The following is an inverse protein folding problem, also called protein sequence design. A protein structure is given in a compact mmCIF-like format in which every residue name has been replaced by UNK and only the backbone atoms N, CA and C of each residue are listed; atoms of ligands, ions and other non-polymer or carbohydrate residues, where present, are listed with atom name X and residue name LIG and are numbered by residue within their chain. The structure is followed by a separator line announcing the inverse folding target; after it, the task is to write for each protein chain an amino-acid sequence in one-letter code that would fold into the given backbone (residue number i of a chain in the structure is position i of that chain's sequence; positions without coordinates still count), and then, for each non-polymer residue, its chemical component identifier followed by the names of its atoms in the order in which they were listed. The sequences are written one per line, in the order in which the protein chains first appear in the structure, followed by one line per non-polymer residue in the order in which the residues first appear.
data_IF_921484485209
#
_entry.id   IF_921484485209
#
_cell.length_a   1.000
_cell.length_b   1.000
_cell.length_c   1.000
_cell.angle_alpha   90.00
_cell.angle_beta   90.00
_cell.angle_gamma   90.00
#
_symmetry.space_group_name_H-M   'P 1'
#
loop_
_entity.id
_entity.type
_entity.pdbx_description
1 polymer ?
#
# COMPACT_ATOMS: atom_id res chain seq x y z
N UNK A 1 9.37 -19.53 5.13
CA UNK A 1 8.98 -18.37 4.29
C UNK A 1 8.84 -17.72 5.50
N UNK A 2 8.88 -16.08 5.32
CA UNK A 2 7.93 -15.49 6.01
C UNK A 2 6.20 -14.85 6.25
N UNK A 3 5.61 -15.02 7.15
CA UNK A 3 4.13 -15.67 7.14
C UNK A 3 3.26 -14.25 6.07
N UNK A 4 4.23 -13.31 6.09
CA UNK A 4 3.30 -12.21 4.63
C UNK A 4 3.68 -13.14 3.61
N UNK A 5 4.69 -12.98 3.32
CA UNK A 5 5.07 -13.86 1.81
C UNK A 5 4.19 -14.71 1.47
N UNK A 6 3.93 -15.73 2.25
CA UNK A 6 3.09 -17.17 2.44
C UNK A 6 1.72 -16.13 2.03
N UNK A 7 1.15 -15.49 2.73
CA UNK A 7 -0.24 -14.30 2.59
C UNK A 7 -0.29 -13.95 1.22
N UNK A 8 1.06 -13.29 0.88
CA UNK A 8 0.81 -12.58 -0.37
C UNK A 8 0.67 -13.54 -2.12
N UNK A 9 1.36 -14.47 -1.63
CA UNK A 9 1.72 -15.80 -2.77
C UNK A 9 0.54 -16.42 -2.47
N UNK A 10 -0.52 -17.03 -1.89
CA UNK A 10 -1.66 -17.99 -1.62
C UNK A 10 -2.92 -17.09 -2.10
N UNK A 11 -2.90 -15.60 -1.52
CA UNK A 11 -3.97 -14.45 -1.79
C UNK A 11 -4.17 -14.70 -3.30
N UNK A 12 -2.83 -14.37 -4.29
CA UNK A 12 -3.31 -14.32 -5.56
C UNK A 12 -3.82 -15.72 -6.28
N UNK A 13 -3.40 -16.64 -6.22
CA UNK A 13 -3.96 -17.93 -6.28
C UNK A 13 -5.41 -17.99 -6.24
N UNK A 14 -5.97 -17.52 -4.76
CA UNK A 14 -7.33 -17.31 -4.37
C UNK A 14 -8.18 -15.98 -4.20
N UNK A 15 -7.51 -15.49 -4.92
CA UNK A 15 -7.88 -13.67 -4.95
C UNK A 15 -9.52 -14.08 -5.61
N UNK A 16 -10.71 -12.82 -5.23
CA UNK A 16 -11.91 -12.68 -6.19
C UNK A 16 -11.68 -11.95 -7.51
N UNK A 17 -12.26 -12.92 -8.71
CA UNK A 17 -11.71 -12.84 -10.07
C UNK A 17 -11.11 -13.90 -10.77
N UNK A 18 -10.25 -14.78 -9.73
CA UNK A 18 -9.55 -16.37 -9.83
C UNK A 18 -10.71 -17.04 -10.10
N UNK A 19 -10.39 -18.40 -11.28
CA UNK A 19 -11.23 -19.55 -11.58
C UNK A 19 -11.66 -20.13 -10.22
N UNK A 20 -10.22 -20.49 -9.48
CA UNK A 20 -10.70 -21.15 -8.26
C UNK A 20 -11.08 -20.86 -7.11
N UNK A 21 -11.02 -19.42 -6.81
CA UNK A 21 -11.77 -18.31 -6.15
C UNK A 21 -12.92 -18.55 -6.35
N UNK A 22 -13.25 -18.36 -7.62
CA UNK A 22 -14.79 -18.58 -8.38
C UNK A 22 -15.56 -20.03 -8.07
N UNK A 23 -14.81 -21.13 -7.84
CA UNK A 23 -15.02 -22.41 -7.86
C UNK A 23 -15.61 -22.69 -6.31
N UNK A 24 -14.49 -22.01 -5.54
CA UNK A 24 -14.57 -22.43 -4.12
C UNK A 24 -15.80 -21.69 -3.65
N UNK A 25 -15.67 -20.36 -4.10
CA UNK A 25 -17.04 -19.38 -3.80
C UNK A 25 -18.34 -20.21 -4.26
N UNK A 26 -18.69 -20.91 -5.36
CA UNK A 26 -19.37 -22.18 -5.98
C UNK A 26 -19.74 -22.74 -4.48
N UNK A 27 -18.87 -23.62 -4.03
CA UNK A 27 -19.21 -24.74 -3.23
C UNK A 27 -19.44 -24.25 -1.71
N UNK A 28 -18.52 -22.73 -0.96
CA UNK A 28 -19.16 -22.24 -0.27
C UNK A 28 -20.94 -21.91 0.05
N UNK A 29 -21.31 -21.40 -1.98
CA UNK A 29 -22.82 -21.00 -1.70
C UNK A 29 -23.47 -21.90 -1.91
N UNK A 30 -23.47 -23.09 -2.13
CA UNK A 30 -24.11 -23.97 -2.18
C UNK A 30 -24.41 -24.95 -1.07
N UNK A 31 -23.57 -24.42 0.33
CA UNK A 31 -23.30 -25.26 1.70
C UNK A 31 -23.14 -26.40 1.25
N UNK A 32 -22.13 -26.85 0.49
CA UNK A 32 -20.95 -28.10 0.39
C UNK A 32 -19.91 -27.70 1.07
N UNK A 33 -19.30 -28.78 2.22
CA UNK A 33 -17.86 -28.45 2.30
C UNK A 33 -17.31 -29.08 1.35
N UNK A 34 -16.11 -29.11 1.21
CA UNK A 34 -14.78 -29.35 0.47
C UNK A 34 -13.59 -29.36 0.96
N UNK A 35 -12.73 -30.59 0.48
CA UNK A 35 -11.29 -30.40 0.98
C UNK A 35 -10.52 -30.61 -0.56
N UNK A 36 -9.68 -29.21 -0.96
CA UNK A 36 -9.02 -29.11 -2.07
C UNK A 36 -7.53 -28.90 -2.03
N UNK A 37 -6.81 -30.05 -2.74
CA UNK A 37 -5.20 -29.72 -2.37
C UNK A 37 -4.72 -29.02 -3.56
N UNK A 38 -3.67 -28.18 -3.71
CA UNK A 38 -3.06 -28.26 -5.26
C UNK A 38 -1.77 -28.40 -4.88
N UNK A 39 -1.25 -29.39 -6.05
CA UNK A 39 -0.28 -30.31 -6.04
C UNK A 39 -0.04 -31.96 -5.83
N UNK A 40 0.31 -32.73 -6.43
CA UNK A 40 0.30 -33.80 -6.00
C UNK A 40 2.13 -34.63 -6.64
N UNK A 41 2.72 -34.05 -5.00
CA UNK A 41 4.15 -34.70 -5.40
C UNK A 41 4.54 -35.82 -4.33
N UNK A 42 5.16 -36.96 -4.22
CA UNK A 42 5.93 -37.99 -3.96
C UNK A 42 4.71 -37.82 -2.58
N UNK A 43 5.13 -36.85 -1.31
CA UNK A 43 4.51 -37.01 -0.14
C UNK A 43 3.37 -37.42 -0.05
N UNK A 44 2.31 -36.62 -1.34
CA UNK A 44 1.09 -37.14 -1.78
C UNK A 44 0.53 -38.50 -1.89
N UNK A 45 1.55 -39.14 -2.93
CA UNK A 45 1.15 -40.41 -3.11
C UNK A 45 1.18 -41.64 -1.63
N UNK A 46 1.89 -41.29 -0.74
CA UNK A 46 1.48 -41.84 0.27
C UNK A 46 0.83 -41.63 1.01
N UNK A 47 0.12 -40.83 0.45
CA UNK A 47 -1.22 -40.69 1.51
C UNK A 47 -2.96 -40.34 0.89
N UNK A 48 -2.39 -40.48 -0.33
CA UNK A 48 -3.92 -40.66 -0.76
C UNK A 48 -4.28 -42.07 -0.97
N UNK A 49 -5.54 -42.16 -0.60
CA UNK A 49 -6.26 -43.30 -1.27
C UNK A 49 -7.86 -43.29 -1.14
N UNK A 50 -7.65 -44.43 -2.34
CA UNK A 50 -9.08 -44.59 -3.42
C UNK A 50 -9.22 -43.36 -4.32
N UNK A 51 -10.49 -43.18 -4.47
CA UNK A 51 -10.84 -41.99 -5.58
C UNK A 51 -10.78 -41.96 -6.61
N UNK A 52 -11.03 -41.19 -7.70
CA UNK A 52 -11.09 -41.34 -9.19
C UNK A 52 -9.90 -40.43 -9.77
N UNK A 53 -8.95 -41.32 -10.49
CA UNK A 53 -8.39 -40.44 -11.35
C UNK A 53 -9.05 -39.42 -12.83
N UNK A 54 -9.21 -38.57 -13.04
CA UNK A 54 -10.02 -37.37 -13.91
C UNK A 54 -8.89 -37.13 -14.90
N UNK A 55 -8.03 -35.68 -14.67
CA UNK A 55 -7.05 -35.83 -15.46
C UNK A 55 -8.11 -34.70 -16.40
N UNK A 56 -8.62 -34.05 -15.83
CA UNK A 56 -9.16 -32.80 -17.06
C UNK A 56 -8.62 -31.64 -16.49
N UNK A 57 -8.96 -30.64 -17.59
CA UNK A 57 -8.98 -29.25 -17.65
C UNK A 57 -9.53 -28.86 -16.44
N UNK A 58 -8.82 -27.49 -15.62
CA UNK A 58 -9.94 -26.84 -14.66
C UNK A 58 -11.04 -26.25 -15.05
N UNK A 59 -12.22 -26.34 -14.31
CA UNK A 59 -13.44 -25.09 -14.71
C UNK A 59 -13.88 -24.88 -13.00
N UNK A 60 -14.47 -23.84 -12.91
CA UNK A 60 -14.95 -23.53 -11.73
C UNK A 60 -16.25 -24.77 -11.75
N UNK A 61 -17.14 -24.74 -12.18
CA UNK A 61 -18.57 -25.69 -12.76
C UNK A 61 -17.62 -27.48 -12.46
N UNK A 62 -16.77 -27.57 -12.96
CA UNK A 62 -16.46 -28.67 -12.56
C UNK A 62 -15.39 -29.35 -11.17
N UNK A 63 -15.15 -28.24 -10.55
CA UNK A 63 -14.70 -28.29 -9.16
C UNK A 63 -15.81 -28.34 -8.61
N UNK A 64 -16.67 -27.35 -8.64
CA UNK A 64 -18.37 -27.25 -7.94
C UNK A 64 -19.34 -28.38 -8.00
N UNK A 65 -18.97 -28.96 -9.22
CA UNK A 65 -20.14 -30.69 -9.85
C UNK A 65 -18.85 -31.80 -8.07
N UNK A 66 -17.75 -31.90 -8.50
CA UNK A 66 -16.76 -32.81 -8.13
C UNK A 66 -16.99 -32.56 -6.32
N UNK A 67 -16.99 -31.36 -5.73
CA UNK A 67 -16.91 -30.94 -4.77
C UNK A 67 -18.25 -31.71 -3.77
N UNK A 68 -19.35 -31.82 -4.70
CA UNK A 68 -20.98 -32.93 -4.28
C UNK A 68 -20.30 -34.02 -3.30
N UNK A 69 -19.42 -34.88 -4.13
CA UNK A 69 -18.71 -35.91 -3.42
C UNK A 69 -18.13 -35.88 -2.35
N UNK A 70 -17.93 -36.74 -1.41
CA UNK A 70 -17.46 -37.11 -0.36
C UNK A 70 -15.80 -36.82 -0.53
N UNK A 71 -14.97 -36.76 0.46
CA UNK A 71 -13.67 -36.77 0.71
C UNK A 71 -12.81 -35.53 -0.18
N UNK A 72 -11.60 -35.43 -1.09
CA UNK A 72 -11.04 -34.63 -1.12
C UNK A 72 -10.57 -34.58 -2.76
N UNK A 73 -10.41 -32.97 -3.42
CA UNK A 73 -10.06 -33.07 -4.84
C UNK A 73 -8.24 -32.86 -4.90
N UNK A 74 -8.12 -33.45 -5.57
CA UNK A 74 -6.45 -32.70 -5.91
C UNK A 74 -6.54 -31.92 -7.38
N UNK A 75 -6.03 -30.96 -7.01
CA UNK A 75 -5.18 -30.85 -8.24
C UNK A 75 -4.16 -30.51 -8.57
N UNK A 76 -3.73 -29.93 -9.89
CA UNK A 76 -2.24 -29.64 -10.11
C UNK A 76 -1.65 -28.56 -9.58
N UNK A 77 -0.09 -28.28 -9.51
CA UNK A 77 0.51 -27.43 -8.89
C UNK A 77 0.18 -26.23 -9.14
N UNK A 78 0.02 -25.86 -10.30
CA UNK A 78 -0.55 -24.13 -11.13
C UNK A 78 -2.30 -24.26 -10.89
N UNK A 79 -2.74 -25.27 -10.63
CA UNK A 79 -4.15 -25.38 -10.28
C UNK A 79 -5.00 -25.26 -11.96
N UNK A 80 -4.19 -25.81 -12.77
CA UNK A 80 -5.17 -25.85 -14.19
C UNK A 80 -5.71 -27.09 -14.72
N UNK A 81 -5.50 -28.33 -13.83
CA UNK A 81 -6.00 -29.22 -14.02
C UNK A 81 -6.68 -29.87 -12.67
N UNK A 82 -7.52 -30.94 -13.29
CA UNK A 82 -8.35 -31.82 -11.51
C UNK A 82 -7.86 -33.38 -11.79
N UNK A 83 -6.49 -33.65 -10.94
CA UNK A 83 -6.35 -34.56 -10.93
C UNK A 83 -7.12 -36.16 -10.30
N UNK A 84 -7.58 -35.72 -9.56
CA UNK A 84 -8.45 -36.81 -8.71
C UNK A 84 -9.63 -36.04 -8.35
N UNK A 85 -10.42 -36.95 -7.61
CA UNK A 85 -11.69 -36.67 -6.74
C UNK A 85 -11.85 -38.23 -5.87
N UNK A 86 -13.34 -37.60 -4.89
CA UNK A 86 -13.21 -38.37 -3.81
C UNK A 86 -12.32 -39.05 -3.32
N UNK A 87 -11.37 -38.48 -3.13
CA UNK A 87 -9.90 -38.95 -2.28
C UNK A 87 -10.25 -38.65 -1.27
N UNK A 88 -9.86 -40.07 -0.63
CA UNK A 88 -9.62 -39.92 0.88
C UNK A 88 -8.11 -39.40 1.83
N UNK A 89 -7.76 -38.69 2.33
CA UNK A 89 -6.26 -38.18 2.85
C UNK A 89 -6.05 -38.64 4.20
N UNK A 90 -5.19 -39.29 4.41
CA UNK A 90 -4.66 -40.19 5.21
C UNK A 90 -2.85 -39.65 5.65
N UNK A 91 -3.03 -38.59 6.32
CA UNK A 91 -2.10 -37.74 6.73
C UNK A 91 -1.37 -38.26 8.29
N UNK A 92 -0.12 -38.25 8.67
CA UNK A 92 0.49 -38.85 9.64
C UNK A 92 0.04 -38.33 10.75
N UNK A 93 -1.18 -39.45 11.67
CA UNK A 93 -2.01 -39.13 12.85
C UNK A 93 -0.95 -38.46 13.96
N UNK A 94 0.43 -38.45 13.92
CA UNK A 94 1.37 -37.55 15.05
C UNK A 94 1.41 -36.16 14.59
N UNK A 95 1.52 -35.76 13.36
CA UNK A 95 1.21 -34.30 13.34
C UNK A 95 0.17 -33.25 13.97
N UNK A 96 0.60 -32.92 14.96
CA UNK A 96 -0.12 -32.01 15.82
C UNK A 96 -0.73 -31.04 14.72
N UNK A 97 -1.83 -31.16 15.41
CA UNK A 97 -3.21 -29.92 14.71
C UNK A 97 -4.15 -29.34 15.89
N UNK A 98 -4.42 -28.16 16.28
CA UNK A 98 -4.60 -27.29 16.60
C UNK A 98 -6.48 -26.79 16.29
N UNK A 99 -6.77 -27.74 15.25
CA UNK A 99 -7.92 -27.35 14.44
C UNK A 99 -8.94 -28.76 15.27
N UNK A 100 -10.36 -28.35 15.24
CA UNK A 100 -11.66 -29.26 16.11
C UNK A 100 -12.16 -30.13 14.91
N UNK A 101 -12.79 -29.73 13.94
CA UNK A 101 -13.25 -30.54 12.88
C UNK A 101 -11.87 -31.59 11.85
N UNK A 102 -12.94 -32.70 11.89
CA UNK A 102 -12.00 -33.79 10.97
C UNK A 102 -11.49 -33.09 9.33
N UNK A 103 -12.30 -32.50 9.32
CA UNK A 103 -11.30 -32.07 7.87
C UNK A 103 -10.85 -30.86 8.10
N UNK A 104 -10.63 -30.31 8.56
CA UNK A 104 -9.54 -29.02 9.13
C UNK A 104 -8.16 -29.34 9.84
N UNK A 105 -8.55 -31.01 10.59
CA UNK A 105 -7.52 -31.50 10.74
C UNK A 105 -6.79 -31.71 10.07
N UNK A 106 -7.26 -32.86 8.87
CA UNK A 106 -6.68 -33.51 8.27
C UNK A 106 -6.07 -32.44 7.41
N UNK A 107 -7.07 -31.11 6.50
CA UNK A 107 -6.65 -30.37 5.81
C UNK A 107 -5.01 -29.81 6.53
N UNK A 108 -4.73 -29.35 7.41
CA UNK A 108 -4.02 -28.89 8.94
C UNK A 108 -2.39 -29.92 8.05
N UNK A 109 -2.77 -31.05 8.48
CA UNK A 109 -1.87 -32.01 9.06
C UNK A 109 -1.44 -32.54 7.04
N UNK A 110 -2.15 -32.38 6.34
CA UNK A 110 -1.84 -32.36 4.61
C UNK A 110 -0.76 -31.58 4.43
N UNK A 111 -1.30 -30.19 5.23
CA UNK A 111 -0.66 -28.86 4.57
C UNK A 111 0.59 -29.14 5.36
N UNK A 112 1.20 -29.16 6.56
CA UNK A 112 2.35 -29.60 6.98
C UNK A 112 3.15 -30.83 6.32
N UNK A 113 2.35 -31.64 6.44
CA UNK A 113 3.40 -33.10 5.97
C UNK A 113 4.03 -32.87 4.29
N UNK A 114 2.73 -32.23 3.45
CA UNK A 114 3.32 -32.22 2.05
C UNK A 114 3.81 -31.02 1.71
N UNK A 115 3.97 -29.99 2.30
CA UNK A 115 3.76 -28.59 1.74
C UNK A 115 3.14 -28.00 0.98
N UNK A 116 2.35 -28.81 0.47
CA UNK A 116 1.03 -28.80 -0.25
C UNK A 116 0.35 -27.42 0.22
N UNK A 117 -0.60 -26.68 -0.94
CA UNK A 117 -1.29 -25.42 -0.22
C UNK A 117 -2.97 -26.40 -0.18
N UNK A 118 -3.77 -26.45 0.60
CA UNK A 118 -4.79 -27.26 1.03
C UNK A 118 -5.66 -26.10 1.73
N UNK A 119 -7.12 -26.29 0.74
CA UNK A 119 -7.96 -25.49 0.80
C UNK A 119 -9.67 -26.21 1.69
N UNK A 120 -9.48 -25.59 2.66
CA UNK A 120 -10.68 -26.26 3.45
C UNK A 120 -11.93 -25.48 3.82
N UNK A 121 -13.30 -25.94 3.06
CA UNK A 121 -14.16 -25.50 3.22
C UNK A 121 -15.22 -25.90 4.01
N UNK A 122 -15.63 -24.82 4.95
CA UNK A 122 -16.59 -25.63 6.21
C UNK A 122 -18.00 -24.80 6.02
N UNK A 123 -19.07 -25.85 5.23
CA UNK A 123 -20.16 -25.54 4.72
C UNK A 123 -20.74 -25.13 6.75
N UNK A 124 -21.02 -25.26 7.44
CA UNK A 124 -21.31 -25.01 8.60
C UNK A 124 -20.87 -23.46 9.40
N UNK A 125 -19.46 -23.36 8.88
CA UNK A 125 -18.75 -21.99 9.70
C UNK A 125 -19.03 -21.47 8.35
N UNK A 126 -19.65 -21.55 7.01
CA UNK A 126 -19.72 -20.38 6.00
C UNK A 126 -18.17 -20.23 5.99
N UNK A 127 -17.45 -20.70 6.19
CA UNK A 127 -15.69 -20.15 6.37
C UNK A 127 -14.42 -21.24 5.53
N UNK A 128 -14.47 -20.20 4.37
CA UNK A 128 -12.64 -20.61 3.61
C UNK A 128 -11.15 -20.94 4.27
N UNK A 129 -10.68 -22.13 4.64
CA UNK A 129 -9.35 -21.51 5.60
C UNK A 129 -8.49 -22.41 4.64
N UNK A 130 -7.18 -21.52 4.43
CA UNK A 130 -6.10 -21.80 3.93
C UNK A 130 -4.54 -22.59 5.15
N UNK A 131 -4.25 -23.46 4.23
CA UNK A 131 -2.89 -24.08 4.93
C UNK A 131 -1.85 -24.49 3.66
N UNK A 132 -0.79 -24.20 4.30
CA UNK A 132 0.43 -24.62 3.69
C UNK A 132 2.01 -24.59 4.78
N UNK A 133 2.26 -25.86 5.02
CA UNK A 133 3.38 -26.03 5.77
C UNK A 133 2.63 -25.79 7.18
N UNK A 134 3.62 -25.00 8.28
CA UNK A 134 2.87 -24.13 9.28
C UNK A 134 2.19 -22.87 9.18
N UNK A 135 1.45 -22.40 7.85
CA UNK A 135 0.65 -21.64 7.69
C UNK A 135 -0.62 -22.15 7.61
N UNK A 136 -1.10 -20.71 8.37
CA UNK A 136 -2.72 -21.20 8.10
C UNK A 136 -3.18 -19.36 7.96
N UNK A 137 -4.38 -19.14 7.04
CA UNK A 137 -5.05 -17.76 7.24
C UNK A 137 -6.89 -18.26 6.46
N UNK A 138 -7.39 -17.71 7.21
CA UNK A 138 -8.71 -18.04 6.99
C UNK A 138 -9.37 -16.75 6.10
N UNK A 139 -9.72 -17.41 4.98
CA UNK A 139 -10.37 -15.78 3.94
C UNK A 139 -11.58 -15.40 4.46
N UNK A 140 -11.19 -13.82 4.33
CA UNK A 140 -12.75 -13.14 4.90
C UNK A 140 -13.34 -13.07 3.54
N UNK A 141 -14.89 -12.81 4.44
CA UNK A 141 -16.40 -12.01 3.23
C UNK A 141 -16.05 -10.85 2.23
N UNK A 142 -16.26 -11.32 1.49
CA UNK A 142 -15.64 -9.91 0.45
C UNK A 142 -16.20 -8.77 0.82
N UNK A 143 -17.57 -9.18 1.13
CA UNK A 143 -18.07 -7.47 1.59
C UNK A 143 -17.93 -7.21 2.72
N UNK A 144 -17.31 -7.72 3.77
CA UNK A 144 -16.51 -7.45 5.18
C UNK A 144 -15.15 -6.50 4.62
N UNK A 145 -14.53 -6.90 3.66
CA UNK A 145 -13.24 -6.03 3.48
C UNK A 145 -13.59 -5.07 2.46
N UNK A 146 -14.69 -5.35 2.02
CA UNK A 146 -15.18 -3.97 0.92
C UNK A 146 -15.67 -2.65 1.96
N UNK A 147 -16.46 -3.35 2.61
CA UNK A 147 -17.03 -1.81 3.59
C UNK A 147 -15.34 -1.88 4.74
N UNK A 148 -14.77 -2.55 4.71
CA UNK A 148 -13.13 -1.88 5.27
C UNK A 148 -12.80 -0.95 4.36
N UNK A 149 -12.35 -1.42 3.07
CA UNK A 149 -11.94 -0.62 2.22
C UNK A 149 -12.84 0.84 1.95
N UNK A 150 -13.72 0.82 2.10
CA UNK A 150 -14.81 1.69 1.81
C UNK A 150 -14.55 2.78 2.90
N UNK A 151 -14.43 2.57 4.19
CA UNK A 151 -14.20 3.09 5.31
C UNK A 151 -13.08 3.72 5.64
N UNK A 152 -11.58 2.67 4.99
CA UNK A 152 -10.70 3.83 4.75
C UNK A 152 -10.66 4.39 3.48
N UNK A 153 -11.09 4.56 2.22
CA UNK A 153 -10.92 5.47 1.29
C UNK A 153 -11.58 7.25 2.34
N UNK A 154 -12.88 7.20 2.95
CA UNK A 154 -13.68 7.65 3.70
C UNK A 154 -13.34 8.69 5.12
N UNK A 155 -11.39 7.66 5.47
CA UNK A 155 -10.78 8.49 6.34
C UNK A 155 -9.67 9.03 5.29
N UNK A 156 -9.09 7.95 4.39
CA UNK A 156 -7.89 8.95 3.59
C UNK A 156 -8.32 10.38 3.00
N UNK A 157 -9.50 10.46 2.41
CA UNK A 157 -10.53 11.74 1.83
C UNK A 157 -10.48 12.88 3.52
N UNK A 158 -10.98 11.98 4.33
CA UNK A 158 -10.88 13.36 5.41
C UNK A 158 -8.87 14.00 5.66
N UNK A 159 -7.90 12.43 6.34
CA UNK A 159 -7.05 12.83 6.53
C UNK A 159 -5.91 14.18 4.92
N UNK A 160 -6.45 13.36 3.99
CA UNK A 160 -6.30 14.52 2.59
C UNK A 160 -6.44 15.65 2.58
N UNK A 161 -7.48 15.96 2.76
CA UNK A 161 -8.37 17.55 3.34
C UNK A 161 -7.42 18.15 4.17
N UNK A 162 -7.56 17.58 5.11
CA UNK A 162 -6.56 18.28 6.23
C UNK A 162 -5.32 18.41 5.95
N UNK A 163 -4.47 17.32 5.23
CA UNK A 163 -3.24 17.86 4.41
C UNK A 163 -3.04 18.77 3.64
N UNK A 164 -4.12 18.74 2.40
CA UNK A 164 -4.41 19.99 1.45
C UNK A 164 -3.99 21.26 2.62
N UNK A 165 -4.82 21.36 3.19
CA UNK A 165 -5.48 22.69 3.99
C UNK A 165 -3.91 23.14 4.86
N UNK A 166 -3.15 21.90 5.23
CA UNK A 166 -1.34 21.76 6.02
C UNK A 166 -0.81 22.79 5.14
N UNK A 167 -0.95 22.21 3.77
CA UNK A 167 0.15 22.61 2.61
C UNK A 167 -0.30 23.74 2.31
N UNK A 168 -1.49 24.46 2.27
CA UNK A 168 -2.06 25.71 2.06
C UNK A 168 -1.76 26.70 2.61
N UNK A 169 -1.54 26.33 4.14
CA UNK A 169 -0.84 27.47 5.21
C UNK A 169 0.42 27.50 5.55
N UNK A 170 1.08 26.23 5.02
CA UNK A 170 2.66 26.25 5.19
C UNK A 170 3.18 27.40 3.97
N UNK A 171 1.99 26.65 3.07
CA UNK A 171 2.57 27.80 2.23
C UNK A 171 2.41 29.15 1.96
N UNK A 172 1.17 29.68 2.66
CA UNK A 172 1.39 30.84 3.05
C UNK A 172 2.35 31.46 4.33
N UNK A 173 2.61 30.93 5.03
CA UNK A 173 3.87 30.91 6.01
C UNK A 173 5.21 31.40 5.17
N UNK A 174 5.41 30.30 4.14
CA UNK A 174 6.61 30.12 3.22
C UNK A 174 6.94 31.73 2.55
N UNK A 175 5.94 32.15 2.34
CA UNK A 175 6.02 33.35 1.90
C UNK A 175 6.00 34.59 2.82
N UNK A 176 5.43 34.28 3.97
CA UNK A 176 5.46 35.58 5.01
C UNK A 176 7.16 35.51 5.98
N UNK A 177 7.90 34.53 5.25
CA UNK A 177 9.02 34.26 5.83
C UNK A 177 8.89 33.82 7.48
N UNK A 178 7.80 33.33 7.90
CA UNK A 178 7.60 32.65 9.49
C UNK A 178 7.00 31.40 9.46
N UNK A 179 8.11 30.95 8.75
CA UNK A 179 7.60 29.28 9.05
C UNK A 179 8.77 28.69 10.28
N UNK A 180 8.12 27.84 11.10
CA UNK A 180 9.10 26.82 12.20
C UNK A 180 9.05 25.47 11.53
N UNK A 181 10.35 25.08 12.64
CA UNK A 181 9.85 23.53 12.74
C UNK A 181 8.74 22.74 12.86
N UNK A 182 7.81 23.45 13.93
CA UNK A 182 5.89 22.76 14.38
C UNK A 182 5.82 23.02 12.69
N UNK A 183 5.73 23.50 12.45
CA UNK A 183 4.56 23.61 10.95
C UNK A 183 5.20 23.06 10.13
N UNK A 184 6.36 22.77 9.80
CA UNK A 184 6.91 21.71 9.04
C UNK A 184 6.58 20.44 9.13
N UNK A 185 7.01 20.31 10.81
CA UNK A 185 6.12 18.68 11.36
C UNK A 185 4.90 18.07 10.96
N UNK A 186 4.25 19.33 11.46
CA UNK A 186 2.69 18.51 11.34
C UNK A 186 2.54 18.42 9.73
N UNK A 187 2.99 19.11 9.13
CA UNK A 187 2.86 18.75 7.56
C UNK A 187 3.29 17.13 7.29
N UNK A 188 4.45 16.99 7.43
CA UNK A 188 4.96 15.43 7.13
C UNK A 188 4.59 14.55 8.43
N UNK A 189 3.90 14.95 9.20
CA UNK A 189 2.80 13.96 10.48
C UNK A 189 1.78 13.56 9.53
N UNK A 190 0.79 14.42 8.19
CA UNK A 190 -0.19 14.45 7.70
C UNK A 190 0.12 13.63 6.67
N UNK A 191 1.48 13.70 6.19
CA UNK A 191 1.89 13.29 4.87
C UNK A 191 2.11 11.65 4.88
N UNK A 192 2.57 11.41 5.99
CA UNK A 192 3.09 9.94 6.58
C UNK A 192 1.68 9.00 7.14
N UNK A 193 0.66 10.02 7.64
CA UNK A 193 -0.78 9.30 7.86
C UNK A 193 -1.43 9.04 6.84
N UNK A 194 -1.25 9.69 5.88
CA UNK A 194 -1.73 9.81 4.25
C UNK A 194 -1.35 8.24 3.50
N UNK A 195 0.10 8.40 3.62
CA UNK A 195 0.94 6.90 3.01
C UNK A 195 0.51 5.97 3.63
N UNK A 196 0.43 6.10 5.55
CA UNK A 196 -0.06 4.69 5.97
C UNK A 196 -1.89 3.83 5.53
N UNK A 197 -2.58 5.31 5.47
CA UNK A 197 -3.75 4.65 5.24
C UNK A 197 -3.70 4.12 3.66
N UNK A 198 -3.07 4.91 2.81
CA UNK A 198 -2.71 4.18 1.57
C UNK A 198 -2.33 2.75 1.56
N UNK A 199 -1.83 2.48 2.14
CA UNK A 199 -0.83 1.15 2.07
C UNK A 199 -1.33 0.00 3.11
N UNK A 200 -2.42 0.50 4.07
CA UNK A 200 -3.60 0.07 4.60
C UNK A 200 -4.49 -0.57 3.40
N UNK A 201 -4.97 0.65 2.48
CA UNK A 201 -6.05 -0.04 1.36
C UNK A 201 -5.59 -0.46 0.52
N UNK A 202 -4.26 -0.38 0.01
CA UNK A 202 -3.68 -1.59 -1.16
C UNK A 202 -3.47 -2.98 -0.93
N UNK A 203 -3.73 -3.31 0.57
CA UNK A 203 -3.60 -4.13 1.19
C UNK A 203 -5.45 -4.77 0.93
N UNK A 204 -6.03 -4.01 1.12
CA UNK A 204 -7.65 -4.84 0.82
C UNK A 204 -7.62 -4.98 -0.72
N UNK A 205 -7.04 -4.15 -1.36
CA UNK A 205 -7.28 -3.94 -3.15
C UNK A 205 -6.87 -5.83 -3.38
N UNK A 206 -5.33 -6.01 -2.62
CA UNK A 206 -4.82 -7.18 -3.40
C UNK A 206 -5.93 -8.01 -2.58
N UNK A 207 -6.31 -8.09 -1.34
CA UNK A 207 -7.39 -9.03 -0.69
C UNK A 207 -8.60 -9.09 -1.68
N UNK A 208 -8.79 -8.35 -2.19
CA UNK A 208 -10.13 -8.45 -3.26
C UNK A 208 -10.33 -8.57 -4.37
N UNK A 209 -8.71 -8.75 -5.12
CA UNK A 209 -8.54 -9.06 -6.34
C UNK A 209 -9.35 -7.90 -7.97
N UNK A 210 -10.33 -8.77 -8.45
CA UNK A 210 -11.02 -7.90 -9.29
C UNK A 210 -12.10 -6.84 -8.88
N UNK A 211 -12.45 -7.49 -7.09
CA UNK A 211 -13.74 -6.59 -7.13
C UNK A 211 -13.31 -5.47 -6.25
N UNK A 212 -12.19 -5.25 -5.87
CA UNK A 212 -10.78 -4.29 -5.61
C UNK A 212 -10.65 -2.83 -6.62
N UNK A 213 -11.84 -2.85 -8.25
CA UNK A 213 -10.76 -2.24 -9.05
C UNK A 213 -11.25 -0.74 -9.08
N UNK A 214 -12.90 -0.32 -8.34
CA UNK A 214 -13.16 0.47 -7.90
C UNK A 214 -12.77 1.55 -6.69
N UNK A 215 -12.09 0.35 -5.58
CA UNK A 215 -11.32 1.12 -4.83
C UNK A 215 -10.00 1.46 -5.17
N UNK A 216 -9.36 0.79 -6.17
CA UNK A 216 -8.31 1.04 -6.60
C UNK A 216 -8.25 2.46 -7.31
N UNK A 217 -9.34 2.43 -8.20
CA UNK A 217 -9.24 3.84 -9.00
C UNK A 217 -9.45 4.89 -7.48
N UNK A 218 -10.45 4.68 -7.08
CA UNK A 218 -10.78 5.86 -5.65
C UNK A 218 -9.18 6.35 -5.17
N UNK A 219 -8.30 4.97 -4.90
CA UNK A 219 -7.11 5.74 -4.19
C UNK A 219 -6.34 6.35 -5.13
N UNK A 220 -6.05 5.55 -6.28
CA UNK A 220 -5.33 6.53 -7.00
C UNK A 220 -5.57 8.05 -7.66
N UNK A 221 -6.64 8.02 -7.52
CA UNK A 221 -7.71 9.68 -7.56
C UNK A 221 -6.54 10.29 -6.56
N UNK A 222 -6.94 10.33 -5.79
CA UNK A 222 -6.79 10.63 -3.69
C UNK A 222 -5.50 10.88 -3.81
N UNK A 223 -4.89 9.93 -3.85
CA UNK A 223 -3.05 9.74 -3.28
C UNK A 223 -2.13 10.03 -4.55
N UNK A 224 -2.58 11.17 -5.97
CA UNK A 224 -2.32 11.62 -7.43
C UNK A 224 -1.29 12.17 -6.46
N UNK A 225 0.42 12.49 -6.87
CA UNK A 225 0.96 13.11 -7.08
C UNK A 225 1.35 13.40 -5.36
N UNK A 226 0.66 12.52 -4.33
CA UNK A 226 1.29 12.95 -2.77
C UNK A 226 2.85 12.70 -2.37
N UNK A 227 3.02 11.33 -2.97
CA UNK A 227 4.72 11.22 -2.64
C UNK A 227 5.59 11.87 -3.29
N UNK A 228 5.51 12.84 -4.57
CA UNK A 228 6.10 13.09 -4.93
C UNK A 228 6.01 15.16 -4.04
N UNK A 229 5.10 15.43 -3.60
CA UNK A 229 4.74 16.70 -3.37
C UNK A 229 5.35 16.70 -1.57
N UNK A 230 5.25 15.19 -1.46
CA UNK A 230 5.78 14.99 0.00
C UNK A 230 7.22 14.90 -0.19
N UNK A 231 7.98 14.62 -0.81
CA UNK A 231 9.69 14.61 -1.83
C UNK A 231 9.89 16.12 -1.39
N UNK A 232 9.14 16.74 -2.54
CA UNK A 232 9.70 17.96 -2.56
C UNK A 232 9.50 19.20 -1.32
N UNK A 233 8.52 18.71 -0.76
CA UNK A 233 8.38 19.54 0.70
C UNK A 233 9.96 18.53 2.16
N UNK A 234 10.01 17.75 1.93
CA UNK A 234 11.42 17.35 2.49
C UNK A 234 12.60 18.09 2.04
N UNK A 235 12.83 18.08 0.28
CA UNK A 235 14.03 18.42 -0.02
C UNK A 235 14.02 19.85 0.49
N UNK A 236 12.82 20.89 0.53
CA UNK A 236 12.94 21.64 0.91
C UNK A 236 13.52 22.38 2.20
N UNK A 237 13.57 21.24 3.35
CA UNK A 237 13.57 21.07 4.65
C UNK A 237 14.67 20.64 5.47
N UNK A 238 15.24 19.44 4.48
CA UNK A 238 16.31 18.75 4.57
C UNK A 238 17.25 19.58 5.15
N UNK A 239 18.26 19.43 6.30
CA UNK A 239 19.66 20.46 6.32
C UNK A 239 20.67 19.99 5.70
N UNK A 240 21.18 18.51 5.30
CA UNK A 240 22.06 18.34 3.95
C UNK A 240 21.50 18.11 2.75
N UNK A 241 21.68 18.85 1.50
CA UNK A 241 21.29 18.80 0.46
C UNK A 241 21.19 17.38 -0.63
N UNK A 242 22.67 16.70 -0.05
CA UNK A 242 23.02 15.61 -0.68
C UNK A 242 22.15 14.33 -0.07
N UNK A 243 21.44 14.26 1.03
CA UNK A 243 20.49 13.68 1.43
C UNK A 243 19.22 12.98 0.96
N UNK A 244 19.31 12.05 0.30
CA UNK A 244 17.96 11.74 -0.69
C UNK A 244 16.57 11.58 0.22
N UNK A 245 15.98 12.32 -0.08
CA UNK A 245 14.39 12.73 0.13
C UNK A 245 13.58 11.03 0.95
N UNK A 246 14.21 10.12 -0.51
CA UNK A 246 13.11 9.23 -0.82
C UNK A 246 13.51 7.98 0.78
N UNK A 247 15.48 8.23 0.88
CA UNK A 247 15.33 7.74 2.07
C UNK A 247 14.81 8.40 3.63
N UNK A 248 14.75 9.43 3.45
CA UNK A 248 14.05 9.78 4.42
C UNK A 248 11.99 9.64 4.94
N UNK A 249 11.85 9.36 3.46
CA UNK A 249 10.20 9.01 3.20
C UNK A 249 10.16 7.46 3.81
N UNK A 250 11.35 6.50 3.36
CA UNK A 250 11.33 4.76 3.92
C UNK A 250 11.45 4.93 5.39
N UNK A 251 12.23 5.91 6.18
CA UNK A 251 12.67 5.61 7.67
C UNK A 251 11.38 6.47 8.04
N UNK A 252 10.34 7.26 7.82
CA UNK A 252 9.55 8.26 8.82
C UNK A 252 7.94 6.73 8.10
N UNK A 253 8.35 5.92 7.15
CA UNK A 253 7.26 4.92 7.20
C UNK A 253 7.26 3.41 8.54
N UNK A 254 8.82 3.65 9.08
CA UNK A 254 9.18 2.80 9.64
C UNK A 254 9.42 3.23 11.19
N UNK A 255 8.49 4.33 11.44
CA UNK A 255 8.22 4.92 12.38
C UNK A 255 7.09 3.98 13.59
N UNK A 256 6.92 4.20 14.38
CA UNK A 256 5.70 3.78 15.22
C UNK A 256 4.70 4.56 15.11
N UNK A 257 3.34 4.48 15.63
CA UNK A 257 2.46 5.80 15.62
C UNK A 257 3.01 6.53 16.87
N UNK A 258 3.41 6.23 17.84
CA UNK A 258 3.92 7.12 19.31
C UNK A 258 5.11 8.17 18.86
N UNK A 259 6.20 7.21 18.03
CA UNK A 259 7.19 8.31 17.53
C UNK A 259 6.88 8.78 16.31
N UNK A 260 5.80 8.98 15.78
CA UNK A 260 4.84 9.63 14.40
C UNK A 260 4.17 10.83 15.55
N UNK A 261 3.95 10.93 16.67
CA UNK A 261 3.44 11.95 17.51
C UNK A 261 4.59 13.32 18.07
N UNK A 262 5.91 12.42 18.03
CA UNK A 262 6.80 13.48 18.41
C UNK A 262 7.66 14.39 17.82
N UNK A 263 7.20 15.62 17.38
CA UNK A 263 7.58 16.47 16.40
C UNK A 263 9.09 16.48 16.00
N UNK A 264 10.50 15.95 17.61
CA UNK A 264 12.17 15.84 17.92
C UNK A 264 12.29 15.11 16.97
N UNK A 265 11.59 13.23 16.58
CA UNK A 265 11.71 13.06 16.21
C UNK A 265 12.20 13.46 14.33
N UNK A 266 11.02 14.04 13.83
CA UNK A 266 11.12 14.59 12.97
C UNK A 266 12.19 15.54 12.00
N UNK A 267 12.51 16.53 13.28
CA UNK A 267 13.43 17.61 12.82
C UNK A 267 14.66 16.64 13.47
N UNK A 268 14.88 15.50 13.89
CA UNK A 268 16.35 14.62 13.70
C UNK A 268 16.36 13.63 12.36
N UNK A 269 15.34 13.69 12.11
CA UNK A 269 15.60 12.80 10.56
C UNK A 269 15.80 13.91 9.45
N UNK A 270 15.22 15.00 9.61
CA UNK A 270 15.57 16.34 8.73
C UNK A 270 16.89 16.53 8.93
N UNK A 271 17.81 15.88 9.74
CA UNK A 271 19.43 16.39 9.94
C UNK A 271 19.79 17.59 11.20
N UNK A 272 18.60 17.75 11.65
CA UNK A 272 18.94 19.15 12.73
C UNK A 272 19.20 18.53 14.05
N UNK A 273 19.65 18.82 15.42
CA UNK A 273 19.66 18.83 16.54
C UNK A 273 18.57 18.74 17.15
N UNK A 274 18.37 17.98 18.53
CA UNK A 274 17.11 17.65 19.21
C UNK A 274 17.07 18.58 20.14
N UNK A 275 17.86 19.78 20.29
CA UNK A 275 17.75 20.98 21.47
C UNK A 275 17.15 22.07 20.38
N UNK A 276 16.51 22.55 19.80
CA UNK A 276 16.16 23.44 19.06
C UNK A 276 14.86 23.37 19.56
N UNK A 277 14.61 24.51 20.07
CA UNK A 277 12.94 25.34 20.10
C UNK A 277 12.00 25.37 18.85
N UNK A 278 11.39 24.32 18.68
CA UNK A 278 10.72 23.82 17.53
C UNK A 278 9.75 25.42 17.19
N UNK A 279 8.98 25.72 18.43
CA UNK A 279 8.31 26.96 18.19
C UNK A 279 8.95 28.57 17.61
N UNK A 280 10.31 28.26 18.15
CA UNK A 280 10.53 29.95 18.13
C UNK A 280 11.98 29.75 17.00
N UNK A 281 12.20 28.64 16.49
CA UNK A 281 13.67 28.78 15.17
C UNK A 281 12.56 28.48 14.18
N UNK A 282 13.23 29.85 13.60
CA UNK A 282 12.16 30.18 11.95
C UNK A 282 13.72 29.13 11.04
N UNK A 283 12.83 28.68 10.25
CA UNK A 283 13.54 27.90 8.73
C UNK A 283 12.90 28.46 7.56
N UNK A 284 13.90 28.64 6.15
CA UNK A 284 13.40 28.64 5.17
C UNK A 284 13.59 27.80 4.49
N UNK A 285 12.42 27.57 3.30
CA UNK A 285 12.54 26.81 2.60
C UNK A 285 13.34 27.04 1.38
N UNK A 286 13.86 25.85 0.75
CA UNK A 286 14.60 26.18 -0.66
C UNK A 286 14.11 26.69 -1.68
N UNK A 287 12.63 26.08 -2.02
CA UNK A 287 12.33 26.43 -3.04
C UNK A 287 11.32 25.38 -3.93
N UNK A 288 12.06 24.43 -3.61
CA UNK A 288 11.87 23.17 -4.67
C UNK A 288 10.15 22.82 -4.94
N UNK A 289 9.96 22.85 -3.79
CA UNK A 289 7.96 22.48 -3.69
C UNK A 289 7.01 23.72 -4.92
N UNK A 290 7.31 25.03 -4.37
CA UNK A 290 6.53 26.32 -4.80
C UNK A 290 6.93 26.13 -6.82
N UNK A 291 8.26 26.13 -6.67
CA UNK A 291 9.02 25.93 -8.07
C UNK A 291 8.41 25.46 -8.85
N UNK A 292 8.18 24.06 -8.46
CA UNK A 292 7.41 22.99 -9.14
C UNK A 292 5.96 23.12 -9.71
N UNK A 293 5.55 24.27 -8.65
CA UNK A 293 4.23 24.24 -9.11
C UNK A 293 3.92 25.23 -10.37
N UNK A 294 4.94 25.84 -10.53
CA UNK A 294 5.21 26.65 -11.85
C UNK A 294 4.82 25.81 -13.20
N UNK A 295 3.90 25.69 -13.80
CA UNK A 295 3.58 25.20 -15.23
C UNK A 295 5.05 24.92 -16.36
N UNK A 296 5.56 24.18 -16.85
CA UNK A 296 6.75 23.80 -17.48
C UNK A 296 7.71 24.64 -17.66
N UNK A 297 8.04 24.33 -15.94
CA UNK A 297 9.66 24.53 -15.87
C UNK A 297 10.27 23.03 -15.81
N UNK A 298 11.35 22.96 -16.49
CA UNK A 298 11.67 21.55 -16.20
C UNK A 298 12.86 21.35 -14.57
N UNK A 299 12.87 20.32 -13.82
CA UNK A 299 13.42 19.68 -12.70
C UNK A 299 15.01 20.55 -12.61
N UNK A 300 15.93 20.35 -13.49
CA UNK A 300 17.25 20.44 -13.97
C UNK A 300 17.40 22.17 -14.15
N UNK A 301 15.83 23.14 -14.16
CA UNK A 301 16.35 24.92 -13.98
C UNK A 301 15.74 25.22 -12.76
N UNK A 302 14.71 24.13 -11.97
CA UNK A 302 14.56 24.29 -10.32
C UNK A 302 15.83 24.11 -9.47
N UNK A 303 16.57 23.21 -9.77
CA UNK A 303 18.00 22.60 -9.54
C UNK A 303 18.56 24.01 -9.58
N UNK A 304 19.10 24.35 -10.55
CA UNK A 304 19.76 25.83 -10.94
C UNK A 304 19.89 27.14 -10.22
N UNK A 305 18.17 26.64 -10.08
CA UNK A 305 18.03 28.34 -9.37
C UNK A 305 18.29 27.91 -7.90
N UNK A 306 17.95 27.02 -7.19
CA UNK A 306 18.44 26.70 -5.54
C UNK A 306 19.87 27.23 -5.58
N UNK A 307 20.42 25.98 -6.71
CA UNK A 307 21.93 26.44 -6.70
C UNK A 307 22.41 27.49 -6.14
N UNK A 308 21.73 28.73 -7.08
CA UNK A 308 22.45 30.06 -7.32
C UNK A 308 21.54 30.59 -6.49
N UNK A 309 20.62 30.83 -5.94
CA UNK A 309 20.35 31.57 -4.93
C UNK A 309 19.65 30.79 -3.19
N UNK A 310 19.96 29.64 -3.02
CA UNK A 310 19.55 29.13 -1.97
C UNK A 310 18.32 28.76 -1.42
N UNK A 311 17.35 29.65 -1.49
CA UNK A 311 16.09 29.62 -0.89
C UNK A 311 15.47 30.70 -1.78
N UNK A 312 13.72 30.03 -1.09
CA UNK A 312 12.86 31.14 -1.94
C UNK A 312 12.26 32.26 -2.05
N UNK A 313 13.07 32.90 -0.91
CA UNK A 313 13.13 34.40 -0.62
C UNK A 313 14.12 35.32 -1.32
N UNK A 314 15.43 34.67 -1.73
CA UNK A 314 16.38 34.97 -2.83
C UNK A 314 15.42 35.28 -3.90
N UNK A 315 15.11 33.91 -4.25
CA UNK A 315 14.67 33.90 -5.45
C UNK A 315 13.72 34.87 -5.59
N UNK A 316 12.44 35.21 -5.23
CA UNK A 316 11.79 36.08 -4.99
C UNK A 316 11.59 37.67 -5.03
N UNK A 317 13.23 38.00 -4.47
CA UNK A 317 13.48 39.07 -4.84
C UNK A 317 14.22 39.30 -5.67
N UNK A 318 15.17 38.14 -6.41
CA UNK A 318 15.66 38.54 -7.73
C UNK A 318 15.29 39.13 -8.72
N UNK A 319 15.95 40.01 -9.33
CA UNK A 319 15.41 40.58 -10.84
C UNK A 319 15.34 39.44 -11.80
N UNK A 320 15.12 40.26 -12.50
CA UNK A 320 14.53 39.49 -13.70
C UNK A 320 16.12 39.36 -14.47
N UNK A 321 17.17 40.12 -14.83
CA UNK A 321 17.83 40.12 -15.45
C UNK A 321 18.96 38.76 -14.17
N UNK A 322 18.74 39.08 -12.67
CA UNK A 322 19.40 37.93 -12.33
C UNK A 322 19.22 36.36 -12.39
N UNK A 323 17.75 36.61 -12.54
CA UNK A 323 17.27 35.14 -13.30
C UNK A 323 17.96 34.47 -14.42
N UNK A 324 17.34 35.90 -15.42
CA UNK A 324 18.43 35.34 -16.75
C UNK A 324 19.75 34.77 -16.93
N UNK A 325 20.57 35.47 -15.68
CA UNK A 325 22.01 34.67 -15.66
C UNK A 325 22.15 33.03 -15.34
N UNK A 326 20.99 32.33 -14.84
CA UNK A 326 20.92 31.24 -13.87
C UNK A 326 20.79 30.42 -15.53
N UNK A 327 21.46 29.48 -15.61
CA UNK A 327 21.69 28.26 -16.79
C UNK A 327 20.68 27.26 -17.03
N UNK A 328 20.23 27.57 -18.18
CA UNK A 328 18.80 27.24 -18.95
C UNK A 328 17.86 27.94 -18.21
N UNK A 329 17.91 29.50 -17.62
CA UNK A 329 16.81 30.54 -18.10
C UNK A 329 17.10 31.45 -18.72
N UNK A 330 16.15 31.69 -19.62
CA UNK A 330 15.83 33.28 -20.53
C UNK A 330 15.17 34.04 -19.82
N UNK A 331 14.87 35.63 -20.53
CA UNK A 331 14.16 36.42 -20.12
C UNK A 331 12.78 35.87 -20.19
N UNK A 332 12.22 34.94 -20.89
CA UNK A 332 10.80 34.46 -21.20
C UNK A 332 10.42 34.00 -20.48
N UNK A 333 11.84 32.63 -19.51
CA UNK A 333 11.05 32.00 -18.49
C UNK A 333 11.80 32.24 -16.81
N UNK A 334 12.74 33.62 -16.87
CA UNK A 334 12.70 34.12 -15.99
C UNK A 334 11.27 34.95 -15.34
N UNK A 335 10.98 36.29 -16.30
CA UNK A 335 9.73 36.54 -16.03
C UNK A 335 8.15 35.53 -16.07
N UNK A 336 8.24 34.72 -16.82
CA UNK A 336 7.32 33.24 -16.09
C UNK A 336 7.48 32.82 -14.89
N UNK A 337 8.89 32.71 -14.11
CA UNK A 337 8.83 32.61 -13.09
C UNK A 337 8.25 33.89 -11.84
N UNK A 338 8.81 34.95 -12.38
CA UNK A 338 8.02 36.22 -11.49
C UNK A 338 6.61 35.90 -10.88
N UNK A 339 6.11 35.96 -12.49
CA UNK A 339 4.54 36.00 -12.74
C UNK A 339 3.99 34.65 -11.82
N UNK A 340 4.56 33.36 -11.82
CA UNK A 340 4.24 32.02 -11.30
C UNK A 340 3.93 32.43 -10.04
N UNK A 341 5.54 32.90 -9.06
CA UNK A 341 5.77 32.95 -7.85
C UNK A 341 4.55 33.74 -7.29
N UNK A 342 3.97 35.21 -8.11
CA UNK A 342 3.28 36.18 -7.64
C UNK A 342 2.02 35.51 -7.19
N UNK A 343 1.63 34.85 -8.68
CA UNK A 343 0.58 34.03 -8.91
C UNK A 343 0.06 33.28 -7.60
N UNK A 344 0.96 32.67 -7.30
CA UNK A 344 1.09 30.97 -6.48
C UNK A 344 0.89 32.14 -4.54
N UNK A 345 1.63 33.24 -4.55
CA UNK A 345 1.38 33.73 -3.42
C UNK A 345 -0.40 34.30 -3.55
N UNK A 346 -0.65 34.71 -4.26
CA UNK A 346 -1.92 35.40 -4.23
C UNK A 346 -3.06 34.51 -3.99
N UNK A 347 -3.39 33.40 -4.48
CA UNK A 347 -3.95 32.21 -4.57
C UNK A 347 -3.85 31.49 -3.27
N UNK A 348 -2.45 31.24 -2.21
CA UNK A 348 -2.07 30.91 -0.97
C UNK A 348 -2.87 31.74 -0.05
N UNK A 349 -2.90 33.05 -0.20
CA UNK A 349 -3.81 33.92 1.02
C UNK A 349 -5.03 33.83 0.91
N UNK A 350 -5.36 33.57 -0.49
CA UNK A 350 -7.11 33.50 -0.29
C UNK A 350 -7.42 32.49 0.05
N UNK A 351 -6.79 30.94 -0.51
CA UNK A 351 -6.91 29.94 -0.13
C UNK A 351 -6.51 29.36 1.56
N UNK A 352 -5.80 30.39 2.24
CA UNK A 352 -5.83 29.90 3.53
C UNK A 352 -6.70 30.50 4.22
N UNK A 353 -7.50 31.35 3.77
CA UNK A 353 -9.28 31.85 4.12
C UNK A 353 -10.42 31.45 4.19
N UNK A 354 -10.69 30.59 3.20
CA UNK A 354 -11.36 29.33 2.42
C UNK A 354 -11.27 28.03 3.77
#
# INVERSE_FOLDING_TARGET
MNKTAFIDDVLKIVAPGSPLREGIDNVLRAKTGGLIVLGYNNEMMNIVDGGFFINCEFSPAYLYELAKMDGAIILSEEGDRILYANTQLVPNPTIPSTETGIRHRTAERVARQTGNLVISISQRRNVITLYQGESRYSLKDIGVILTKANQAIQTLEKYKSVLDQGITNLGALEFEELVTFQEVSQVIHRVEMVLRIKSEILNYVNELGDEGRLISMQLEELVSNIEKEAGLLLKDYIKDQNQDEQHILKQLKKLSNEELLEDQIIVKLLGYSKNINLSEHTITPRGYRILHKIPRIPPLVVENLIDKFENITQIMRASIEELDEVEGIGEARARKIKEGLTRIQEQLFIDRHI
#
